data_IF_132469341052
#
_entry.id   IF_132469341052
#
_cell.length_a   1.000
_cell.length_b   1.000
_cell.length_c   1.000
_cell.angle_alpha   90.00
_cell.angle_beta   90.00
_cell.angle_gamma   90.00
#
_symmetry.space_group_name_H-M   'P 1'
#
loop_
_entity.id
_entity.type
_entity.pdbx_description
1 polymer ?
#
# COMPACT_ATOMS: atom_id res chain seq x y z
N UNK A 1 18.73 -26.21 -42.51
CA UNK A 1 18.53 -26.06 -40.94
C UNK A 1 17.46 -24.91 -40.90
N UNK A 2 16.60 -24.98 -40.93
CA UNK A 2 15.77 -23.46 -41.40
C UNK A 2 13.98 -24.06 -40.87
N UNK A 3 13.40 -24.98 -41.01
CA UNK A 3 12.55 -25.58 -40.89
C UNK A 3 12.25 -25.86 -39.01
N UNK A 4 13.24 -25.93 -37.79
CA UNK A 4 13.03 -25.77 -36.90
C UNK A 4 12.82 -24.48 -36.05
N UNK A 5 13.50 -23.71 -36.49
CA UNK A 5 13.00 -22.55 -35.71
C UNK A 5 12.15 -21.96 -36.01
N UNK A 6 11.28 -21.96 -37.32
CA UNK A 6 9.98 -21.89 -37.32
C UNK A 6 9.20 -22.00 -36.93
N UNK A 7 9.01 -23.75 -36.27
CA UNK A 7 8.42 -24.21 -35.17
C UNK A 7 8.00 -23.92 -34.17
N UNK A 8 9.21 -23.39 -33.59
CA UNK A 8 9.64 -23.05 -32.45
C UNK A 8 9.06 -21.34 -31.92
N UNK A 9 9.22 -20.91 -33.12
CA UNK A 9 8.63 -19.28 -33.16
C UNK A 9 7.59 -19.48 -32.96
N UNK A 10 6.52 -20.41 -34.26
CA UNK A 10 4.84 -20.25 -34.13
C UNK A 10 4.59 -20.58 -33.03
N UNK A 11 5.46 -21.54 -32.30
CA UNK A 11 4.95 -22.50 -30.98
C UNK A 11 4.69 -21.16 -30.04
N UNK A 12 5.99 -20.92 -29.63
CA UNK A 12 6.11 -19.34 -28.94
C UNK A 12 5.12 -18.22 -28.95
N UNK A 13 4.71 -17.75 -30.65
CA UNK A 13 3.42 -17.46 -30.79
C UNK A 13 2.17 -17.33 -30.15
N UNK A 14 1.74 -18.99 -30.49
CA UNK A 14 0.69 -19.04 -30.08
C UNK A 14 0.48 -19.28 -28.53
N UNK A 15 1.59 -19.80 -27.86
CA UNK A 15 1.67 -19.37 -26.27
C UNK A 15 0.95 -17.99 -25.81
N UNK A 16 2.02 -17.05 -26.71
CA UNK A 16 1.72 -15.22 -26.23
C UNK A 16 0.20 -15.04 -26.22
N UNK A 17 -0.37 -15.63 -27.45
CA UNK A 17 -2.31 -15.24 -28.02
C UNK A 17 -3.03 -15.74 -26.79
N UNK A 18 -2.85 -16.77 -26.01
CA UNK A 18 -3.17 -17.89 -25.28
C UNK A 18 -3.38 -17.06 -23.84
N UNK A 19 -2.55 -16.04 -23.80
CA UNK A 19 -2.40 -15.00 -22.50
C UNK A 19 -2.62 -13.54 -22.30
N UNK A 20 -3.15 -13.33 -23.77
CA UNK A 20 -3.60 -11.31 -23.72
C UNK A 20 -5.82 -11.57 -23.24
N UNK A 21 -5.36 -11.48 -21.83
CA UNK A 21 -7.50 -11.79 -21.28
C UNK A 21 -7.12 -10.31 -21.33
N UNK A 22 -8.24 -9.70 -22.58
CA UNK A 22 -8.69 -8.45 -21.91
C UNK A 22 -9.79 -8.23 -20.64
N UNK A 23 -9.62 -7.98 -19.56
CA UNK A 23 -10.75 -7.57 -18.68
C UNK A 23 -10.92 -6.68 -19.04
N UNK A 24 -11.78 -6.21 -19.64
CA UNK A 24 -12.68 -4.83 -20.49
C UNK A 24 -14.22 -5.69 -20.31
N UNK A 25 -14.55 -5.68 -18.49
CA UNK A 25 -16.36 -5.77 -18.49
C UNK A 25 -16.65 -4.34 -17.74
N UNK A 26 -16.75 -3.36 -18.62
CA UNK A 26 -17.72 -2.71 -18.76
C UNK A 26 -19.03 -3.51 -18.42
N UNK A 27 -20.14 -3.24 -16.89
CA UNK A 27 -21.07 -4.24 -16.69
C UNK A 27 -21.15 -3.92 -15.15
N UNK A 28 -22.11 -2.84 -14.50
CA UNK A 28 -23.35 -2.70 -13.85
C UNK A 28 -23.26 -3.71 -12.66
N UNK A 29 -23.34 -3.37 -11.19
CA UNK A 29 -23.63 -3.19 -10.02
C UNK A 29 -24.47 -4.18 -9.67
N UNK A 30 -23.73 -5.08 -8.35
CA UNK A 30 -23.62 -4.93 -7.07
C UNK A 30 -22.95 -5.49 -5.96
N UNK A 31 -22.68 -4.68 -4.97
CA UNK A 31 -22.14 -5.45 -3.98
C UNK A 31 -22.10 -4.23 -3.29
N UNK A 32 -23.18 -4.48 -2.02
CA UNK A 32 -23.69 -4.10 -1.05
C UNK A 32 -22.98 -2.94 -0.94
N UNK A 33 -24.43 -1.65 -0.56
CA UNK A 33 -23.84 -0.82 0.22
C UNK A 33 -23.54 -1.17 1.39
N UNK A 34 -22.01 -0.37 1.69
CA UNK A 34 -22.09 -0.19 3.03
C UNK A 34 -22.60 1.16 4.00
N UNK A 35 -23.50 1.19 4.45
CA UNK A 35 -23.80 2.14 5.50
C UNK A 35 -22.68 3.11 5.50
N UNK A 36 -22.81 4.50 4.91
CA UNK A 36 -22.07 6.03 5.26
C UNK A 36 -21.65 5.86 6.94
N UNK A 37 -20.40 5.36 6.93
CA UNK A 37 -19.44 5.91 7.74
C UNK A 37 -18.45 6.64 7.09
N UNK A 38 -17.87 7.78 7.23
CA UNK A 38 -16.41 7.93 6.60
C UNK A 38 -15.68 7.01 7.01
N UNK A 39 -15.20 5.59 6.21
CA UNK A 39 -13.96 4.88 6.88
C UNK A 39 -13.21 5.86 6.84
N UNK A 40 -12.35 6.37 7.60
CA UNK A 40 -10.98 6.73 7.76
C UNK A 40 -9.52 6.66 6.77
N UNK A 41 -8.78 7.26 6.09
CA UNK A 41 -8.24 7.05 5.07
C UNK A 41 -7.29 6.07 5.49
N UNK A 42 -6.52 5.04 4.46
CA UNK A 42 -5.34 4.49 5.11
C UNK A 42 -4.37 4.80 5.35
N UNK A 43 -3.19 4.89 6.36
CA UNK A 43 -2.22 5.52 6.91
C UNK A 43 -1.33 6.43 5.19
N UNK A 44 -1.21 5.16 4.52
CA UNK A 44 -0.19 5.82 3.84
C UNK A 44 -0.41 6.91 2.60
N UNK A 45 -2.07 6.91 2.86
CA UNK A 45 -2.56 8.38 2.32
C UNK A 45 -2.17 9.59 2.62
N UNK A 46 -2.13 9.68 4.03
CA UNK A 46 -1.83 10.77 4.96
C UNK A 46 -0.35 10.92 4.51
N UNK A 47 -0.02 12.24 3.71
CA UNK A 47 0.90 12.61 3.18
C UNK A 47 1.64 13.33 3.95
N UNK A 48 1.09 14.17 5.59
CA UNK A 48 1.44 15.08 6.41
C UNK A 48 1.62 14.40 8.06
N UNK A 49 2.39 14.85 8.85
CA UNK A 49 2.59 13.95 10.24
C UNK A 49 1.60 14.64 11.05
N UNK A 50 0.69 16.00 10.50
CA UNK A 50 -0.74 16.30 11.73
C UNK A 50 -1.51 15.83 11.30
N UNK A 51 -2.05 14.99 9.81
CA UNK A 51 -2.96 14.19 9.21
C UNK A 51 -2.83 12.72 9.21
N UNK A 52 -1.33 12.25 9.83
CA UNK A 52 -1.75 10.75 10.25
C UNK A 52 -1.58 10.64 11.84
N UNK A 53 -1.35 11.82 12.72
CA UNK A 53 -1.49 11.50 14.20
C UNK A 53 -2.52 11.51 14.63
N UNK A 54 -3.12 12.80 13.79
CA UNK A 54 -4.90 12.61 13.97
C UNK A 54 -5.82 11.75 13.61
N UNK A 55 -4.83 10.72 12.83
CA UNK A 55 -5.90 9.68 12.52
C UNK A 55 -5.97 8.53 13.26
N UNK A 56 -6.89 8.57 14.33
CA UNK A 56 -6.87 7.62 15.01
C UNK A 56 -6.49 8.24 16.69
N UNK A 57 -5.66 9.55 16.87
CA UNK A 57 -4.66 9.68 17.75
C UNK A 57 -3.92 8.86 17.88
N UNK A 58 -2.59 8.87 16.91
CA UNK A 58 -1.78 7.84 17.30
C UNK A 58 -1.96 6.55 17.62
N UNK A 59 -2.95 5.75 17.67
CA UNK A 59 -3.45 4.62 17.56
C UNK A 59 -3.53 3.38 16.35
N UNK A 60 -3.58 4.38 15.38
CA UNK A 60 -3.84 3.79 14.30
C UNK A 60 -2.54 3.91 13.25
N UNK A 61 -2.24 5.21 13.18
CA UNK A 61 -1.37 5.45 12.53
C UNK A 61 -0.15 5.87 12.73
N UNK A 62 1.46 5.62 12.54
CA UNK A 62 2.41 6.23 13.33
C UNK A 62 3.16 6.95 12.25
N UNK A 63 3.71 8.87 12.78
CA UNK A 63 4.67 9.03 11.64
C UNK A 63 6.04 8.68 11.95
N UNK A 64 7.01 8.59 10.39
CA UNK A 64 7.95 7.65 11.10
C UNK A 64 9.08 8.90 10.23
N UNK A 65 9.93 9.23 10.79
CA UNK A 65 11.30 9.78 9.84
C UNK A 65 12.30 8.65 9.61
N UNK A 66 13.32 9.01 8.44
CA UNK A 66 13.69 8.46 7.97
C UNK A 66 14.57 9.71 7.43
N UNK A 67 16.28 9.25 7.39
CA UNK A 67 17.63 10.25 7.44
C UNK A 67 17.72 10.00 5.71
N UNK A 68 17.60 8.70 5.50
CA UNK A 68 17.69 8.24 4.01
C UNK A 68 16.48 8.41 2.95
N UNK A 69 15.17 8.18 3.66
CA UNK A 69 14.13 8.10 2.51
C UNK A 69 13.53 9.10 3.29
N UNK A 70 11.97 9.02 2.53
CA UNK A 70 10.94 10.17 2.86
C UNK A 70 10.53 9.90 4.40
N UNK A 71 9.79 10.84 5.06
CA UNK A 71 9.13 11.05 7.01
C UNK A 71 7.65 10.53 5.95
N UNK A 72 7.26 9.78 6.36
CA UNK A 72 5.93 8.77 5.87
C UNK A 72 5.34 8.03 7.15
N UNK A 73 3.70 8.07 6.58
CA UNK A 73 2.91 7.35 7.59
C UNK A 73 2.26 5.90 7.74
N UNK A 74 2.73 5.56 8.31
CA UNK A 74 2.59 3.94 8.45
C UNK A 74 1.17 3.12 9.31
N UNK A 75 0.83 2.41 9.17
CA UNK A 75 -0.27 2.12 10.23
C UNK A 75 1.05 1.27 11.46
N UNK A 76 0.06 1.25 12.96
CA UNK A 76 0.89 1.37 14.03
C UNK A 76 1.95 -0.11 13.93
N UNK A 77 1.14 -1.45 13.42
CA UNK A 77 1.81 -2.55 13.80
C UNK A 77 2.73 -2.71 12.94
N UNK A 78 2.73 -1.90 11.58
CA UNK A 78 4.14 -2.16 10.73
C UNK A 78 4.80 -0.89 11.50
N UNK A 79 4.49 0.22 11.38
CA UNK A 79 5.52 1.05 12.15
C UNK A 79 6.64 0.40 13.31
N UNK A 80 5.92 -0.77 13.96
CA UNK A 80 6.50 -1.37 15.00
C UNK A 80 7.94 -2.35 13.81
N UNK A 81 7.47 -3.37 12.74
CA UNK A 81 8.41 -3.70 12.42
C UNK A 81 9.52 -3.35 11.40
N UNK A 82 9.84 -2.04 11.29
CA UNK A 82 10.30 -0.94 10.62
C UNK A 82 11.78 -1.10 11.51
N UNK A 83 12.92 -1.39 10.50
CA UNK A 83 14.16 -1.14 11.04
C UNK A 83 14.67 0.14 12.14
N UNK A 84 14.75 0.16 13.03
CA UNK A 84 15.35 1.16 13.97
C UNK A 84 16.13 2.03 13.67
N UNK A 85 17.01 1.34 12.74
CA UNK A 85 18.10 1.78 11.69
C UNK A 85 17.97 3.06 11.23
N UNK A 86 16.75 2.87 10.27
CA UNK A 86 16.25 3.59 9.22
C UNK A 86 15.30 4.59 9.81
N UNK A 87 14.56 3.98 10.32
CA UNK A 87 13.34 4.69 10.77
C UNK A 87 13.45 5.02 12.40
N UNK A 88 12.36 6.25 12.57
CA UNK A 88 12.59 6.73 14.05
C UNK A 88 10.94 7.16 13.66
N UNK A 89 10.01 6.40 14.88
CA UNK A 89 8.70 6.86 14.80
C UNK A 89 8.32 7.82 15.49
N UNK A 90 7.17 8.13 15.99
CA UNK A 90 6.52 8.79 16.99
C UNK A 90 5.55 7.79 18.01
N UNK A 91 5.76 7.93 18.88
CA UNK A 91 5.38 7.24 20.09
C UNK A 91 3.20 6.84 19.43
N UNK A 92 3.11 5.83 20.02
CA UNK A 92 1.66 5.91 20.36
C UNK A 92 0.83 6.86 21.10
N UNK A 93 0.08 7.44 20.53
CA UNK A 93 -0.69 8.18 21.94
C UNK A 93 -1.18 7.69 23.04
N UNK A 94 -0.75 8.45 24.09
CA UNK A 94 -1.23 8.00 24.98
C UNK A 94 0.11 7.81 26.33
N UNK A 95 1.36 7.43 25.47
CA UNK A 95 2.55 7.67 26.15
C UNK A 95 3.36 9.64 25.90
N UNK A 96 2.88 10.05 25.17
CA UNK A 96 3.37 11.65 24.74
C UNK A 96 3.09 12.45 25.70
N UNK A 97 1.98 12.24 26.58
CA UNK A 97 1.92 13.25 27.62
C UNK A 97 2.36 13.00 28.74
N UNK A 98 3.56 11.99 29.13
CA UNK A 98 4.21 11.88 30.17
C UNK A 98 5.38 12.36 30.24
N UNK A 99 5.72 13.58 29.28
CA UNK A 99 6.91 14.17 29.31
C UNK A 99 6.87 15.64 29.95
N UNK A 100 6.63 16.51 30.83
CA UNK A 100 6.78 17.85 31.03
C UNK A 100 7.78 18.00 31.15
#
# INVERSE_FOLDING_TARGET
MASARSAALLALLLICAAFSAPAAAAGAAKAKGVSGHAAAPPCWDLGTRGECVASGGGSRCRWCRSEELDDMCFGAAEAWRLPRQVFSCDPPAGVAHARK
#
